data_IF_108577076047
#
_entry.id   IF_108577076047
#
_cell.length_a   1.000
_cell.length_b   1.000
_cell.length_c   1.000
_cell.angle_alpha   90.00
_cell.angle_beta   90.00
_cell.angle_gamma   90.00
#
_symmetry.space_group_name_H-M   'P 1'
#
loop_
_entity.id
_entity.type
_entity.pdbx_description
1 polymer ?
#
# COMPACT_ATOMS: atom_id res chain seq x y z
N UNK A 1 -36.58 42.25 -8.82
CA UNK A 1 -36.97 40.27 -9.91
C UNK A 1 -35.74 39.96 -9.00
N UNK A 2 -35.97 39.14 -7.99
CA UNK A 2 -35.63 37.68 -7.50
C UNK A 2 -34.10 38.26 -7.41
N UNK A 3 -33.58 38.46 -5.80
CA UNK A 3 -32.79 38.29 -4.45
C UNK A 3 -31.82 36.74 -5.12
N UNK A 4 -30.80 35.89 -5.37
CA UNK A 4 -30.44 34.68 -4.71
C UNK A 4 -28.96 34.73 -3.69
N UNK A 5 -29.32 35.01 -2.66
CA UNK A 5 -28.44 34.85 -1.16
C UNK A 5 -28.93 33.02 -1.08
N UNK A 6 -27.68 32.39 -1.01
CA UNK A 6 -27.59 31.01 -0.18
C UNK A 6 -26.66 30.99 0.33
N UNK A 7 -26.85 31.34 1.64
CA UNK A 7 -26.29 31.12 3.11
C UNK A 7 -26.53 29.31 2.98
N UNK A 8 -25.26 28.64 3.62
CA UNK A 8 -25.90 27.63 4.24
C UNK A 8 -24.10 27.49 5.25
N UNK A 9 -25.07 27.33 6.36
CA UNK A 9 -24.38 27.10 7.48
C UNK A 9 -23.51 25.56 7.57
N UNK A 10 -22.15 25.43 8.67
CA UNK A 10 -21.92 24.13 8.79
C UNK A 10 -22.72 23.39 9.59
N UNK A 11 -22.83 21.91 9.63
CA UNK A 11 -23.34 21.37 10.60
C UNK A 11 -22.16 19.75 10.50
N UNK A 12 -21.55 20.32 12.06
CA UNK A 12 -20.72 19.37 12.43
C UNK A 12 -21.79 18.63 13.48
N UNK A 13 -21.52 17.44 13.88
CA UNK A 13 -21.95 16.97 15.29
C UNK A 13 -20.38 16.28 15.64
N UNK A 14 -20.09 17.29 16.81
CA UNK A 14 -19.67 16.04 17.86
C UNK A 14 -19.61 15.18 18.68
N UNK A 15 -18.71 14.00 18.73
CA UNK A 15 -18.89 13.34 19.97
C UNK A 15 -20.42 12.61 20.93
N UNK A 16 -20.04 11.32 20.30
CA UNK A 16 -20.79 10.73 21.04
C UNK A 16 -19.67 9.48 21.63
N UNK A 17 -18.91 9.19 22.75
CA UNK A 17 -18.48 7.64 23.19
C UNK A 17 -19.70 7.04 24.53
N UNK A 18 -19.59 6.24 23.82
CA UNK A 18 -19.71 4.85 25.05
C UNK A 18 -19.15 3.29 24.56
N UNK A 19 -18.58 3.14 25.47
CA UNK A 19 -18.17 1.80 25.20
C UNK A 19 -19.26 0.79 25.81
N UNK A 20 -19.55 -0.08 25.33
CA UNK A 20 -20.15 -1.53 26.07
C UNK A 20 -19.23 -2.81 25.25
N UNK A 21 -18.92 -3.65 26.13
CA UNK A 21 -17.96 -4.54 25.99
C UNK A 21 -18.82 -5.80 26.33
N UNK A 22 -19.67 -6.96 25.47
CA UNK A 22 -19.79 -8.08 25.65
C UNK A 22 -19.15 -9.45 24.65
N UNK A 23 -19.19 -10.40 25.07
CA UNK A 23 -18.53 -11.46 24.01
C UNK A 23 -20.07 -12.21 24.11
N UNK A 24 -20.24 -12.92 22.62
CA UNK A 24 -20.22 -14.84 22.88
C UNK A 24 -20.59 -14.91 21.36
N UNK A 25 -20.00 -15.45 20.84
CA UNK A 25 -20.04 -17.07 20.48
C UNK A 25 -21.45 -17.08 19.66
N UNK A 26 -20.80 -17.60 18.72
CA UNK A 26 -20.78 -19.33 17.84
C UNK A 26 -22.20 -19.57 17.51
N UNK A 27 -22.38 -20.30 16.63
CA UNK A 27 -22.98 -21.38 16.23
C UNK A 27 -24.07 -21.21 15.13
N UNK A 28 -24.25 -21.62 14.02
CA UNK A 28 -24.27 -22.43 12.98
C UNK A 28 -25.74 -23.51 13.08
N UNK A 29 -26.86 -23.71 12.84
CA UNK A 29 -27.43 -24.79 12.64
C UNK A 29 -27.22 -25.08 10.97
N UNK A 30 -27.16 -26.87 11.05
CA UNK A 30 -27.11 -27.26 9.76
C UNK A 30 -27.82 -27.60 8.71
N UNK A 31 -28.40 -28.13 7.79
CA UNK A 31 -28.39 -29.16 7.11
C UNK A 31 -28.14 -29.50 5.65
N UNK A 32 -27.86 -30.92 5.60
CA UNK A 32 -28.47 -31.93 3.88
C UNK A 32 -26.99 -31.75 3.14
N UNK A 33 -26.34 -32.74 3.07
CA UNK A 33 -25.99 -34.14 2.80
C UNK A 33 -26.23 -33.99 0.90
N UNK A 34 -24.72 -33.93 0.30
CA UNK A 34 -25.43 -34.24 -1.15
C UNK A 34 -23.56 -34.55 -1.77
N UNK A 35 -23.46 -35.73 -1.86
CA UNK A 35 -22.59 -36.29 -2.89
C UNK A 35 -21.56 -35.50 -3.38
N UNK A 36 -20.73 -36.40 -3.18
CA UNK A 36 -18.89 -36.07 -3.47
C UNK A 36 -18.96 -36.23 -5.16
N UNK A 37 -19.14 -34.77 -6.22
CA UNK A 37 -18.83 -34.68 -7.44
C UNK A 37 -17.48 -33.81 -7.24
N UNK A 38 -16.61 -34.26 -8.24
CA UNK A 38 -15.02 -34.13 -8.60
C UNK A 38 -14.95 -33.08 -8.54
N UNK A 39 -13.21 -32.77 -8.02
CA UNK A 39 -12.75 -32.05 -7.92
C UNK A 39 -12.14 -31.40 -9.10
N UNK A 40 -12.13 -30.28 -9.67
CA UNK A 40 -11.57 -29.81 -11.29
C UNK A 40 -9.86 -29.62 -10.92
N UNK A 41 -9.33 -30.71 -11.47
CA UNK A 41 -7.61 -30.97 -11.48
C UNK A 41 -7.03 -29.64 -11.40
N UNK A 42 -6.28 -29.52 -10.62
CA UNK A 42 -5.50 -28.23 -10.43
C UNK A 42 -4.11 -28.54 -11.67
N UNK A 43 -3.70 -27.92 -12.31
CA UNK A 43 -2.53 -27.93 -13.44
C UNK A 43 -1.63 -27.98 -12.57
N UNK A 44 -0.13 -28.71 -13.23
CA UNK A 44 0.54 -29.13 -12.37
C UNK A 44 1.58 -27.65 -12.16
N UNK A 45 2.18 -27.41 -10.64
CA UNK A 45 2.83 -26.48 -10.49
C UNK A 45 4.13 -26.65 -10.79
N UNK A 46 5.16 -25.95 -11.70
CA UNK A 46 6.03 -26.18 -11.67
C UNK A 46 7.11 -25.97 -10.36
N UNK A 47 7.48 -26.83 -10.05
CA UNK A 47 8.43 -27.70 -8.75
C UNK A 47 9.74 -26.70 -9.25
N UNK A 48 10.00 -25.41 -9.23
CA UNK A 48 11.41 -25.18 -8.96
C UNK A 48 12.04 -25.27 -7.47
N UNK A 49 12.96 -26.51 -8.07
CA UNK A 49 13.95 -26.91 -7.02
C UNK A 49 15.00 -25.61 -5.96
N UNK A 50 14.66 -25.39 -4.87
CA UNK A 50 15.88 -24.82 -3.83
C UNK A 50 17.01 -23.81 -4.74
N UNK A 51 17.37 -22.81 -4.05
CA UNK A 51 18.74 -22.36 -3.47
C UNK A 51 17.76 -21.00 -2.49
N UNK A 52 18.64 -21.44 -1.55
CA UNK A 52 19.06 -20.56 -0.15
C UNK A 52 17.93 -19.92 0.52
N UNK A 53 18.01 -19.56 1.99
CA UNK A 53 17.51 -19.41 3.09
C UNK A 53 17.40 -17.48 2.34
N UNK A 54 16.31 -16.61 2.36
CA UNK A 54 16.00 -15.66 3.32
C UNK A 54 14.94 -14.95 3.72
N UNK A 55 14.55 -15.72 4.74
CA UNK A 55 13.50 -14.99 5.94
C UNK A 55 13.66 -13.65 5.74
N UNK A 56 12.55 -12.91 5.55
CA UNK A 56 12.23 -11.46 5.45
C UNK A 56 10.36 -11.21 6.32
N UNK A 57 10.47 -11.19 7.54
CA UNK A 57 9.56 -10.82 7.84
C UNK A 57 8.98 -9.42 8.38
N UNK A 58 8.36 -9.11 7.97
CA UNK A 58 7.59 -7.71 7.69
C UNK A 58 7.93 -6.54 8.72
N UNK A 59 8.13 -7.29 9.92
CA UNK A 59 7.54 -6.27 11.15
C UNK A 59 9.32 -6.00 11.91
N UNK A 60 10.10 -6.03 11.80
CA UNK A 60 11.14 -5.92 12.15
C UNK A 60 11.97 -4.75 12.00
N UNK A 61 11.46 -3.79 11.56
CA UNK A 61 12.11 -2.26 11.15
C UNK A 61 11.39 -1.39 12.07
N UNK A 62 10.85 -1.15 13.01
CA UNK A 62 10.24 -0.05 13.78
C UNK A 62 11.51 -0.44 15.53
N UNK A 63 11.82 0.66 15.14
CA UNK A 63 12.78 0.50 16.31
C UNK A 63 13.96 -0.20 16.42
N UNK A 64 15.00 0.99 16.51
CA UNK A 64 16.20 0.75 16.57
C UNK A 64 17.10 2.62 16.29
N UNK A 65 17.22 3.11 17.41
CA UNK A 65 17.70 4.56 17.62
C UNK A 65 19.00 4.72 17.20
N UNK A 66 19.41 6.12 16.35
CA UNK A 66 20.74 6.73 16.26
C UNK A 66 21.85 6.03 16.99
N UNK A 67 22.51 4.98 16.19
CA UNK A 67 24.03 5.00 16.40
C UNK A 67 24.58 5.25 15.33
N UNK A 68 25.28 6.42 15.36
CA UNK A 68 26.37 6.91 14.28
C UNK A 68 26.93 6.12 14.10
N UNK A 69 27.21 4.89 12.79
CA UNK A 69 28.01 4.07 12.85
C UNK A 69 28.85 5.04 11.99
N UNK A 70 30.29 5.60 12.75
CA UNK A 70 31.56 5.99 12.34
C UNK A 70 31.65 5.05 11.30
N UNK A 71 31.82 5.05 10.27
CA UNK A 71 32.26 4.19 9.25
C UNK A 71 33.82 4.73 9.13
N UNK A 72 34.21 4.14 9.18
CA UNK A 72 35.34 3.39 9.57
C UNK A 72 36.32 4.29 7.83
N UNK A 73 36.89 5.28 7.39
CA UNK A 73 37.22 5.98 6.36
C UNK A 73 38.29 4.95 5.59
N UNK A 74 37.98 4.47 4.60
CA UNK A 74 39.16 4.14 3.48
C UNK A 74 40.28 4.78 4.11
N UNK A 75 41.40 4.07 4.75
CA UNK A 75 42.90 3.95 4.95
C UNK A 75 43.07 4.74 3.74
N UNK A 76 43.39 6.01 3.84
CA UNK A 76 44.18 6.81 2.57
C UNK A 76 45.54 5.77 2.44
N UNK A 77 45.35 5.54 1.31
CA UNK A 77 46.89 4.72 0.39
C UNK A 77 47.53 6.30 0.58
N UNK A 78 48.54 6.26 1.09
CA UNK A 78 49.87 7.17 1.08
C UNK A 78 49.47 8.28 -0.19
N UNK A 79 48.93 9.87 0.00
CA UNK A 79 49.04 10.65 -1.28
C UNK A 79 50.48 10.13 -1.94
N UNK A 80 50.17 9.69 -3.53
CA UNK A 80 51.01 9.34 -4.60
C UNK A 80 51.77 10.74 -3.86
N UNK A 81 52.92 10.53 -3.80
CA UNK A 81 54.13 12.43 -4.04
C UNK A 81 53.27 13.03 -5.23
N UNK A 82 52.73 13.95 -4.66
CA UNK A 82 52.31 15.12 -5.69
C UNK A 82 53.77 15.90 -6.10
N UNK A 83 54.16 15.33 -7.53
CA UNK A 83 54.60 15.71 -8.09
C UNK A 83 54.50 17.39 -8.67
N UNK A 84 55.86 18.28 -7.62
CA UNK A 84 55.60 19.46 -7.33
C UNK A 84 56.69 19.99 -8.88
N UNK A 85 55.19 20.33 -9.95
CA UNK A 85 55.61 20.89 -11.54
C UNK A 85 56.59 22.32 -11.13
N UNK A 86 57.02 22.74 -10.09
CA UNK A 86 57.88 23.54 -9.53
C UNK A 86 58.65 23.21 -8.96
N UNK A 87 60.03 22.82 -9.35
CA UNK A 87 61.30 22.49 -8.08
C UNK A 87 61.16 24.06 -7.45
N UNK A 88 60.75 24.15 -6.08
CA UNK A 88 61.26 24.69 -5.06
C UNK A 88 61.10 23.69 -3.65
N UNK A 89 61.60 24.12 -2.77
CA UNK A 89 62.20 23.21 -1.62
C UNK A 89 61.03 22.40 -1.31
N UNK A 90 61.54 21.25 -0.27
CA UNK A 90 60.86 20.36 -0.25
C UNK A 90 59.97 20.66 1.02
N UNK A 91 59.56 21.98 2.10
CA UNK A 91 58.69 22.25 2.68
C UNK A 91 57.75 23.66 2.05
N UNK A 92 58.35 24.06 0.92
CA UNK A 92 57.29 25.31 0.47
C UNK A 92 56.07 24.79 -0.04
N UNK A 93 55.09 25.10 0.55
CA UNK A 93 53.52 24.52 -0.18
C UNK A 93 53.84 25.72 -1.50
N UNK A 94 52.87 25.31 -2.28
CA UNK A 94 52.69 25.69 -3.62
C UNK A 94 52.03 27.11 -3.41
N UNK A 95 52.23 27.82 -3.74
CA UNK A 95 51.44 29.55 -4.02
C UNK A 95 50.41 28.89 -4.99
N UNK A 96 49.12 29.44 -4.04
CA UNK A 96 47.59 29.25 -4.85
C UNK A 96 47.82 29.96 -6.40
N UNK A 97 47.74 29.36 -7.43
CA UNK A 97 47.49 30.18 -8.77
C UNK A 97 46.28 30.71 -8.49
N UNK A 98 46.24 32.01 -8.76
CA UNK A 98 44.86 33.01 -8.73
C UNK A 98 44.67 32.35 -10.72
N UNK A 99 43.89 32.42 -10.64
CA UNK A 99 42.88 32.38 -11.96
C UNK A 99 42.33 32.81 -12.19
N UNK A 100 41.80 34.43 -12.93
CA UNK A 100 41.31 34.94 -13.53
C UNK A 100 39.84 34.33 -14.16
N UNK A 101 38.68 34.01 -13.51
CA UNK A 101 38.06 32.99 -13.79
C UNK A 101 36.99 33.53 -15.13
N UNK A 102 37.45 35.02 -15.04
CA UNK A 102 36.41 36.38 -15.73
C UNK A 102 37.20 35.73 -18.01
N UNK A 103 38.22 35.31 -17.47
CA UNK A 103 39.77 34.98 -19.12
C UNK A 103 39.00 33.37 -19.46
N UNK A 104 38.56 32.56 -18.76
CA UNK A 104 38.54 31.09 -19.05
C UNK A 104 37.04 30.88 -19.42
N UNK A 105 35.92 31.94 -19.34
CA UNK A 105 34.44 31.52 -19.52
C UNK A 105 33.86 32.06 -20.57
N UNK A 106 34.26 30.93 -22.03
CA UNK A 106 33.97 31.29 -23.23
C UNK A 106 32.22 31.22 -22.90
N UNK A 107 31.71 32.38 -22.52
CA UNK A 107 29.99 32.46 -22.40
C UNK A 107 29.61 33.37 -21.54
N UNK A 108 28.10 33.67 -22.18
CA UNK A 108 27.88 34.94 -21.18
C UNK A 108 26.70 33.62 -19.97
N UNK A 109 27.13 33.83 -18.69
CA UNK A 109 26.73 32.85 -17.90
C UNK A 109 26.17 34.22 -17.16
N UNK A 110 24.81 34.58 -16.93
CA UNK A 110 24.32 35.73 -16.15
C UNK A 110 25.06 35.66 -14.58
N UNK A 111 24.31 35.94 -13.34
CA UNK A 111 24.34 36.24 -11.97
C UNK A 111 25.14 35.08 -11.37
N UNK A 112 24.76 34.15 -11.97
CA UNK A 112 25.76 32.63 -11.50
C UNK A 112 26.76 32.74 -11.46
N UNK A 113 27.89 32.46 -10.11
CA UNK A 113 29.06 32.52 -10.37
C UNK A 113 29.75 31.57 -11.39
N UNK A 114 30.45 31.96 -12.14
CA UNK A 114 30.81 31.18 -13.63
C UNK A 114 32.10 29.83 -12.84
N UNK A 115 31.58 29.04 -12.74
CA UNK A 115 31.87 27.20 -12.60
C UNK A 115 32.82 26.69 -13.80
N UNK A 116 34.26 27.68 -13.59
CA UNK A 116 35.43 26.97 -14.60
C UNK A 116 35.73 25.99 -14.53
N UNK A 117 35.65 24.94 -15.60
CA UNK A 117 35.95 23.39 -15.67
C UNK A 117 37.49 23.41 -15.69
N UNK A 118 37.93 22.15 -15.24
CA UNK A 118 38.86 21.89 -15.35
C UNK A 118 39.58 22.07 -16.86
N UNK A 119 38.75 21.27 -17.64
CA UNK A 119 39.07 20.99 -18.90
C UNK A 119 39.29 22.60 -19.90
N UNK A 120 38.58 23.36 -19.28
CA UNK A 120 38.79 25.15 -19.87
C UNK A 120 40.05 25.10 -19.61
N UNK A 121 40.68 25.31 -18.27
CA UNK A 121 41.44 25.95 -18.37
C UNK A 121 42.60 24.95 -18.70
N UNK A 122 42.97 23.94 -19.01
CA UNK A 122 43.38 23.16 -19.62
C UNK A 122 43.68 23.66 -21.12
N UNK A 123 42.41 23.81 -21.36
CA UNK A 123 42.87 24.31 -22.89
C UNK A 123 43.29 25.49 -23.22
N UNK A 124 43.17 26.61 -22.04
CA UNK A 124 43.34 27.76 -21.86
C UNK A 124 45.07 27.56 -21.53
N UNK A 125 45.77 26.93 -20.76
CA UNK A 125 46.99 26.81 -20.40
C UNK A 125 47.90 26.54 -21.47
N UNK A 126 47.39 25.29 -22.88
CA UNK A 126 47.84 24.70 -23.97
C UNK A 126 47.62 26.30 -24.98
N UNK A 127 46.71 26.93 -25.01
CA UNK A 127 46.48 28.26 -25.56
C UNK A 127 47.69 28.82 -25.42
N UNK A 128 47.95 29.28 -24.35
CA UNK A 128 48.77 30.40 -23.44
C UNK A 128 50.06 29.72 -23.99
N UNK A 129 50.58 28.75 -23.42
CA UNK A 129 51.55 28.33 -23.74
C UNK A 129 52.90 28.54 -25.19
N UNK A 130 53.75 29.42 -25.22
CA UNK A 130 54.41 29.65 -25.98
C UNK A 130 55.56 29.14 -26.02
N UNK A 131 56.08 27.84 -26.96
CA UNK A 131 56.98 26.71 -26.47
C UNK A 131 58.72 27.97 -26.95
N UNK A 132 59.56 27.32 -26.07
CA UNK A 132 60.69 27.85 -26.75
C UNK A 132 61.12 27.45 -27.61
N UNK A 133 61.79 28.04 -28.54
CA UNK A 133 62.30 27.64 -29.77
C UNK A 133 63.97 27.50 -29.34
N UNK A 134 64.36 25.95 -29.69
CA UNK A 134 65.72 25.61 -29.63
C UNK A 134 66.43 26.14 -30.83
N UNK A 135 65.95 26.21 -32.12
CA UNK A 135 66.66 26.48 -32.81
C UNK A 135 67.23 25.08 -33.44
N UNK A 136 67.35 24.23 -33.72
CA UNK A 136 67.84 23.11 -34.37
C UNK A 136 67.81 22.79 -35.52
N UNK A 137 69.16 22.68 -36.43
CA UNK A 137 69.13 23.07 -38.01
C UNK A 137 67.88 21.57 -38.92
N UNK A 138 67.83 20.33 -37.99
CA UNK A 138 67.14 19.44 -38.20
C UNK A 138 65.68 19.37 -38.26
N UNK A 139 64.77 20.21 -37.32
CA UNK A 139 63.49 19.78 -37.59
C UNK A 139 62.82 21.19 -37.35
N UNK A 140 61.93 21.31 -38.06
CA UNK A 140 60.67 22.41 -38.01
C UNK A 140 60.43 22.15 -36.71
N UNK A 141 60.37 22.90 -35.14
CA UNK A 141 60.00 22.37 -34.00
C UNK A 141 59.00 23.55 -34.08
N UNK A 142 58.55 24.62 -34.71
CA UNK A 142 57.40 25.34 -34.78
C UNK A 142 56.24 24.44 -34.93
N UNK A 143 56.34 23.44 -36.25
CA UNK A 143 55.16 23.08 -37.05
C UNK A 143 55.00 21.57 -36.29
N UNK A 144 56.18 21.25 -35.40
CA UNK A 144 55.80 20.14 -34.80
C UNK A 144 55.15 21.28 -33.19
N UNK A 145 55.52 21.81 -32.71
CA UNK A 145 54.65 22.58 -31.74
C UNK A 145 52.91 22.87 -32.06
N UNK A 146 52.95 23.21 -32.88
CA UNK A 146 51.90 23.67 -33.51
C UNK A 146 50.51 22.25 -33.62
N UNK A 147 51.85 21.39 -34.02
CA UNK A 147 50.84 19.80 -33.98
C UNK A 147 50.33 19.26 -33.02
N UNK A 148 51.42 19.01 -32.13
CA UNK A 148 50.98 18.82 -30.84
C UNK A 148 50.09 19.86 -30.18
N UNK A 149 50.42 20.82 -29.95
CA UNK A 149 49.70 21.84 -29.90
C UNK A 149 47.77 21.54 -30.34
N UNK A 150 47.62 21.25 -31.58
CA UNK A 150 46.53 20.56 -32.44
C UNK A 150 45.85 19.62 -31.70
N UNK A 151 46.91 18.73 -31.51
CA UNK A 151 46.25 17.35 -31.15
C UNK A 151 45.43 17.17 -29.40
N UNK A 152 46.52 18.10 -28.76
CA UNK A 152 46.32 18.32 -27.31
C UNK A 152 44.86 19.38 -27.65
N UNK A 153 44.90 20.12 -28.05
CA UNK A 153 43.28 20.83 -27.93
C UNK A 153 42.17 19.69 -28.84
N UNK A 154 42.32 19.23 -29.92
CA UNK A 154 41.44 18.17 -30.10
C UNK A 154 41.31 16.89 -29.03
N UNK A 155 41.93 16.46 -28.35
CA UNK A 155 41.61 15.47 -26.72
C UNK A 155 40.74 16.48 -26.29
N UNK A 156 41.12 17.47 -25.31
CA UNK A 156 40.90 18.20 -24.50
C UNK A 156 39.15 18.43 -25.37
N UNK A 157 38.99 18.82 -25.89
CA UNK A 157 37.16 18.86 -26.82
C UNK A 157 36.83 17.65 -26.76
N UNK A 158 36.96 16.35 -27.55
CA UNK A 158 36.74 15.41 -26.92
C UNK A 158 36.23 14.89 -25.79
N UNK A 159 37.62 15.21 -24.82
CA UNK A 159 36.80 15.24 -23.03
C UNK A 159 35.91 15.97 -22.81
N UNK A 160 35.47 17.38 -23.56
CA UNK A 160 35.07 18.08 -23.34
C UNK A 160 33.38 17.38 -23.48
N UNK A 161 33.16 16.89 -24.59
CA UNK A 161 32.12 16.36 -25.14
C UNK A 161 31.41 15.18 -24.76
N UNK A 162 32.63 14.54 -24.44
CA UNK A 162 32.16 13.32 -23.44
C UNK A 162 31.80 13.57 -21.62
N UNK A 163 32.17 14.97 -21.48
CA UNK A 163 31.77 15.36 -20.22
C UNK A 163 30.33 15.60 -20.02
N UNK A 164 29.99 16.55 -21.18
CA UNK A 164 28.74 16.92 -21.23
C UNK A 164 27.54 15.85 -21.92
N UNK A 165 27.82 14.48 -22.51
CA UNK A 165 27.08 13.59 -22.65
C UNK A 165 26.67 12.87 -21.64
N UNK A 166 28.07 12.88 -20.43
CA UNK A 166 27.66 12.10 -19.63
C UNK A 166 26.78 13.03 -18.33
N UNK A 167 26.85 14.36 -18.45
CA UNK A 167 26.35 15.23 -17.50
C UNK A 167 24.46 14.95 -18.36
N UNK A 168 24.31 15.24 -19.49
CA UNK A 168 22.77 14.73 -20.30
C UNK A 168 22.48 13.38 -19.66
N UNK A 169 23.34 12.15 -19.88
CA UNK A 169 22.66 11.10 -19.46
C UNK A 169 22.44 11.02 -17.97
N UNK A 170 23.05 11.77 -16.85
CA UNK A 170 22.77 11.97 -15.54
C UNK A 170 21.85 12.37 -15.13
N UNK A 171 21.64 13.87 -16.05
CA UNK A 171 20.14 14.75 -15.75
C UNK A 171 18.62 13.79 -16.02
N UNK A 172 18.58 13.31 -17.32
CA UNK A 172 18.12 11.90 -17.54
C UNK A 172 17.47 11.32 -16.77
N UNK A 173 18.58 10.57 -16.10
CA UNK A 173 18.53 9.17 -15.21
C UNK A 173 17.82 10.14 -13.72
N UNK A 174 17.93 11.07 -13.50
CA UNK A 174 17.27 11.89 -12.30
C UNK A 174 15.76 11.99 -12.64
N UNK A 175 15.64 12.88 -13.82
CA UNK A 175 13.93 12.93 -14.35
C UNK A 175 13.52 11.48 -14.33
N UNK A 176 14.12 10.28 -15.07
CA UNK A 176 13.28 9.41 -15.01
C UNK A 176 13.02 9.12 -13.51
N UNK A 177 14.25 8.89 -12.73
CA UNK A 177 14.05 8.66 -11.39
C UNK A 177 12.79 9.51 -10.79
N UNK A 178 12.68 10.40 -10.79
CA UNK A 178 11.41 11.30 -10.43
C UNK A 178 10.14 11.28 -11.19
N UNK A 179 10.22 10.82 -12.39
CA UNK A 179 8.39 10.32 -13.09
C UNK A 179 8.63 8.47 -11.89
N UNK A 180 9.54 7.79 -11.64
CA UNK A 180 9.22 6.47 -11.76
C UNK A 180 8.28 6.52 -9.76
N UNK A 181 9.28 7.98 -9.35
CA UNK A 181 8.04 8.07 -7.87
C UNK A 181 7.12 8.68 -8.40
N UNK A 182 6.70 9.69 -8.98
CA UNK A 182 5.27 9.74 -9.70
C UNK A 182 4.45 9.21 -9.93
N UNK A 183 5.02 7.92 -10.80
CA UNK A 183 3.83 7.35 -11.25
C UNK A 183 3.91 6.25 -9.49
N UNK A 184 4.81 5.71 -9.07
CA UNK A 184 4.52 4.73 -7.43
C UNK A 184 3.63 5.79 -6.87
N UNK A 185 3.58 6.82 -6.68
CA UNK A 185 2.53 7.84 -6.22
C UNK A 185 1.09 7.45 -6.64
N UNK A 186 1.28 7.38 -8.00
CA UNK A 186 -0.35 7.46 -8.21
C UNK A 186 -0.63 5.74 -8.32
N UNK A 187 0.18 4.66 -8.34
CA UNK A 187 -0.26 3.36 -7.97
C UNK A 187 -1.07 3.85 -6.34
N UNK A 188 -0.36 4.23 -5.91
CA UNK A 188 -0.76 4.24 -3.91
C UNK A 188 -2.04 5.11 -3.86
N UNK A 189 -2.51 5.42 -4.66
CA UNK A 189 -3.31 6.72 -4.66
C UNK A 189 -5.09 5.91 -5.46
N UNK A 190 -4.52 5.37 -6.69
CA UNK A 190 -5.46 3.94 -7.18
C UNK A 190 -5.62 2.79 -6.24
N UNK A 191 -4.78 2.52 -5.58
CA UNK A 191 -4.64 1.19 -4.32
C UNK A 191 -5.53 1.45 -3.64
N UNK A 192 -5.21 3.18 -2.76
CA UNK A 192 -6.48 3.94 -1.92
C UNK A 192 -7.70 3.90 -2.32
N UNK A 193 -7.86 4.52 -3.19
CA UNK A 193 -9.40 4.64 -3.81
C UNK A 193 -10.45 3.42 -4.37
N UNK A 194 -9.43 2.01 -4.26
CA UNK A 194 -9.96 0.97 -4.97
C UNK A 194 -10.61 0.49 -3.37
N UNK A 195 -9.74 0.68 -2.71
CA UNK A 195 -9.92 0.01 -0.95
C UNK A 195 -11.28 1.00 -0.75
N UNK A 196 -11.24 2.12 -0.77
CA UNK A 196 -12.27 2.77 -0.41
C UNK A 196 -13.48 2.35 -1.17
N UNK A 197 -13.79 2.60 -2.37
CA UNK A 197 -14.58 2.03 -2.91
C UNK A 197 -14.71 0.30 -2.25
N UNK A 198 -13.92 -0.89 -2.63
CA UNK A 198 -14.23 -1.90 -2.04
C UNK A 198 -15.19 -2.11 -0.99
N UNK A 199 -14.91 -1.02 0.53
CA UNK A 199 -15.61 -1.09 1.84
C UNK A 199 -16.81 -0.26 1.24
N UNK A 200 -17.32 0.75 0.17
CA UNK A 200 -18.34 1.34 0.52
C UNK A 200 -19.40 0.01 -0.35
N UNK A 201 -18.64 -0.60 -1.20
CA UNK A 201 -19.34 -1.82 -1.71
C UNK A 201 -20.05 -2.81 -0.73
N UNK A 202 -19.10 -3.24 0.51
CA UNK A 202 -19.57 -3.88 1.38
C UNK A 202 -20.49 -3.52 2.27
N UNK A 203 -20.32 -1.98 2.77
CA UNK A 203 -21.54 -1.05 3.53
C UNK A 203 -22.68 -1.33 2.57
N UNK A 204 -22.72 -1.06 1.05
CA UNK A 204 -23.90 -0.67 0.55
C UNK A 204 -24.33 -2.23 0.65
N UNK A 205 -23.64 -3.50 1.02
CA UNK A 205 -24.54 -4.50 0.64
C UNK A 205 -25.23 -5.15 2.18
N UNK A 206 -24.05 -4.64 3.13
CA UNK A 206 -24.56 -4.86 4.39
C UNK A 206 -25.85 -3.83 4.53
N UNK A 207 -26.03 -3.04 4.32
CA UNK A 207 -27.45 -2.14 4.52
C UNK A 207 -28.45 -2.56 3.59
N UNK A 208 -28.41 -3.21 2.53
CA UNK A 208 -29.63 -3.59 1.70
C UNK A 208 -29.43 -5.22 2.12
N UNK A 209 -28.80 -5.86 2.94
CA UNK A 209 -29.33 -6.83 3.55
C UNK A 209 -30.40 -6.38 4.34
N UNK A 210 -29.67 -5.84 5.26
CA UNK A 210 -30.42 -5.41 6.48
C UNK A 210 -31.75 -5.08 5.92
N UNK A 211 -31.96 -4.05 5.22
CA UNK A 211 -32.92 -3.70 4.80
C UNK A 211 -33.96 -4.88 4.31
N UNK A 212 -33.20 -5.80 3.87
CA UNK A 212 -34.07 -6.92 3.05
C UNK A 212 -34.75 -7.56 4.36
N UNK A 213 -33.76 -7.94 5.44
CA UNK A 213 -34.12 -8.97 6.30
C UNK A 213 -35.72 -7.64 7.16
N UNK A 214 -35.53 -6.36 7.07
CA UNK A 214 -36.05 -5.40 7.68
C UNK A 214 -37.48 -5.74 7.30
N UNK A 215 -37.41 -5.58 6.19
CA UNK A 215 -38.57 -5.73 4.98
C UNK A 215 -39.35 -7.58 5.28
N UNK A 216 -38.67 -8.18 5.19
CA UNK A 216 -39.04 -9.64 5.17
C UNK A 216 -39.66 -9.90 6.91
N UNK A 217 -39.61 -8.97 7.81
CA UNK A 217 -39.63 -9.55 9.34
C UNK A 217 -41.27 -8.58 8.92
N UNK A 218 -41.33 -7.43 8.49
CA UNK A 218 -42.40 -6.65 8.26
C UNK A 218 -43.55 -7.61 7.51
N UNK A 219 -43.21 -8.24 6.42
CA UNK A 219 -43.91 -8.85 5.74
C UNK A 219 -44.42 -10.04 6.52
N UNK A 220 -43.67 -10.48 7.28
CA UNK A 220 -44.09 -11.68 8.27
C UNK A 220 -45.35 -11.16 9.11
N UNK A 221 -45.04 -10.03 9.71
CA UNK A 221 -45.84 -9.62 10.99
C UNK A 221 -47.68 -8.96 10.06
N UNK A 222 -47.13 -8.92 8.77
CA UNK A 222 -48.76 -8.48 8.01
C UNK A 222 -48.82 -9.55 7.86
N UNK A 223 -48.47 -10.71 7.09
CA UNK A 223 -49.23 -12.29 7.13
C UNK A 223 -50.03 -12.72 8.29
N UNK A 224 -48.61 -12.75 9.66
CA UNK A 224 -49.69 -13.32 11.31
C UNK A 224 -51.03 -12.01 10.95
N UNK A 225 -51.14 -10.72 10.88
CA UNK A 225 -52.57 -10.02 11.22
C UNK A 225 -53.39 -10.23 10.33
N UNK A 226 -52.91 -11.02 8.97
CA UNK A 226 -54.20 -11.02 7.96
C UNK A 226 -54.37 -12.64 8.43
N UNK A 227 -53.75 -13.47 9.16
CA UNK A 227 -54.47 -14.98 9.26
C UNK A 227 -55.04 -14.26 10.81
N UNK A 228 -54.81 -13.51 11.57
CA UNK A 228 -55.72 -13.15 12.85
C UNK A 228 -57.13 -12.60 12.24
N UNK A 229 -56.71 -11.38 11.61
CA UNK A 229 -57.91 -10.89 11.02
C UNK A 229 -59.28 -12.05 10.48
N UNK A 230 -58.73 -13.10 9.21
CA UNK A 230 -59.25 -14.14 9.00
C UNK A 230 -59.78 -15.11 10.27
N UNK A 231 -58.88 -15.35 11.10
CA UNK A 231 -59.33 -16.41 12.39
C UNK A 231 -61.07 -15.59 12.81
N UNK A 232 -60.82 -14.18 13.22
CA UNK A 232 -61.51 -13.53 13.86
C UNK A 232 -62.86 -12.95 13.09
N UNK A 233 -62.60 -12.93 11.65
CA UNK A 233 -64.20 -12.96 10.88
C UNK A 233 -64.31 -14.12 11.01
N UNK A 234 -63.81 -15.69 10.43
CA UNK A 234 -64.17 -16.81 10.94
C UNK A 234 -65.24 -17.17 12.38
N UNK A 235 -64.90 -16.45 13.43
CA UNK A 235 -64.78 -17.18 14.66
C UNK A 235 -66.29 -16.05 14.95
N UNK A 236 -66.60 -14.75 14.26
CA UNK A 236 -67.69 -13.95 14.42
C UNK A 236 -69.02 -15.07 13.61
N UNK A 237 -68.98 -15.55 12.15
CA UNK A 237 -69.66 -16.22 11.62
C UNK A 237 -70.17 -17.83 12.37
N UNK A 238 -69.25 -18.00 12.85
CA UNK A 238 -68.98 -19.70 13.80
C UNK A 238 -70.36 -19.47 15.13
N UNK A 239 -70.41 -18.16 15.64
CA UNK A 239 -71.00 -17.71 16.95
C UNK A 239 -72.33 -17.66 17.26
N UNK A 240 -72.89 -18.44 16.03
CA UNK A 240 -74.53 -18.84 16.34
C UNK A 240 -74.68 -20.24 16.34
N UNK A 241 -74.54 -21.22 17.56
CA UNK A 241 -75.06 -22.11 18.10
C UNK A 241 -74.63 -22.58 19.10
N UNK A 242 -75.43 -22.79 20.40
CA UNK A 242 -75.27 -22.73 21.85
C UNK A 242 -74.95 -24.15 22.14
N UNK A 243 -74.54 -25.52 20.73
CA UNK A 243 -74.12 -26.43 20.77
C UNK A 243 -72.95 -26.45 21.38
N UNK A 244 -72.10 -25.68 20.02
CA UNK A 244 -70.57 -26.17 19.49
C UNK A 244 -70.00 -25.00 21.00
N UNK A 245 -70.64 -24.61 21.61
CA UNK A 245 -69.33 -23.89 23.31
C UNK A 245 -69.06 -25.59 24.07
N UNK A 246 -70.25 -26.03 24.66
CA UNK A 246 -70.01 -27.36 25.02
C UNK A 246 -68.88 -28.69 24.35
N UNK A 247 -68.77 -28.67 23.13
CA UNK A 247 -67.94 -29.39 22.69
C UNK A 247 -66.82 -28.75 22.57
N UNK A 248 -67.06 -27.25 22.31
CA UNK A 248 -65.66 -26.48 22.65
C UNK A 248 -64.91 -26.47 23.59
N UNK A 249 -65.17 -26.58 24.46
CA UNK A 249 -64.98 -26.81 26.13
C UNK A 249 -64.06 -28.34 26.05
N UNK A 250 -64.73 -29.34 25.78
CA UNK A 250 -64.42 -30.39 25.59
C UNK A 250 -63.15 -31.14 24.76
N UNK A 251 -63.18 -29.97 23.66
CA UNK A 251 -61.82 -30.35 22.91
C UNK A 251 -61.04 -29.33 22.93
N UNK A 252 -61.25 -28.31 23.61
CA UNK A 252 -60.18 -27.25 24.25
C UNK A 252 -59.29 -28.10 25.57
N UNK A 253 -60.19 -28.52 26.58
CA UNK A 253 -59.48 -29.78 27.80
C UNK A 253 -58.76 -31.10 27.01
N UNK A 254 -59.22 -31.52 25.37
CA UNK A 254 -58.56 -32.57 25.17
C UNK A 254 -57.34 -31.94 24.38
N UNK A 255 -57.44 -30.97 23.37
CA UNK A 255 -56.35 -30.35 23.51
C UNK A 255 -55.30 -29.70 23.98
N UNK A 256 -55.79 -29.24 25.50
CA UNK A 256 -54.93 -29.09 26.47
C UNK A 256 -53.78 -30.20 26.92
N UNK A 257 -54.61 -31.68 27.62
CA UNK A 257 -54.32 -33.05 27.65
C UNK A 257 -53.51 -33.48 26.34
N UNK A 258 -53.48 -33.14 24.92
CA UNK A 258 -52.75 -33.75 24.19
C UNK A 258 -51.35 -32.45 24.15
N UNK A 259 -51.42 -31.27 24.53
CA UNK A 259 -50.42 -30.60 24.48
C UNK A 259 -48.89 -30.90 26.09
N UNK A 260 -50.18 -30.65 27.18
CA UNK A 260 -49.59 -31.90 28.12
C UNK A 260 -48.83 -33.08 27.89
N UNK A 261 -49.47 -33.73 27.63
CA UNK A 261 -48.77 -34.99 26.99
C UNK A 261 -47.82 -34.84 25.67
N UNK A 262 -47.96 -33.85 25.00
CA UNK A 262 -46.19 -33.42 24.55
C UNK A 262 -45.19 -33.01 25.13
N UNK A 263 -45.57 -32.58 26.36
CA UNK A 263 -44.42 -31.95 27.32
C UNK A 263 -43.94 -33.13 28.02
N UNK A 264 -45.00 -33.82 28.83
CA UNK A 264 -45.05 -35.14 29.62
C UNK A 264 -44.22 -36.13 29.03
N UNK A 265 -44.80 -36.96 28.10
CA UNK A 265 -44.28 -37.85 27.83
C UNK A 265 -42.96 -38.45 27.39
N UNK A 266 -42.64 -39.44 28.49
CA UNK A 266 -41.54 -40.03 28.91
C UNK A 266 -40.23 -39.87 28.35
N UNK A 267 -41.07 -40.80 26.75
CA UNK A 267 -40.31 -40.85 25.32
C UNK A 267 -39.51 -39.56 24.33
N UNK A 268 -40.94 -38.99 24.12
CA UNK A 268 -40.61 -38.27 23.15
C UNK A 268 -40.80 -36.54 23.44
N UNK A 269 -41.36 -36.40 24.86
CA UNK A 269 -41.47 -35.11 25.53
C UNK A 269 -40.30 -34.04 25.63
N UNK A 270 -40.39 -32.74 26.20
CA UNK A 270 -39.59 -31.99 26.56
C UNK A 270 -38.40 -32.36 27.46
N UNK A 271 -38.94 -33.59 28.62
CA UNK A 271 -37.67 -33.98 29.45
C UNK A 271 -36.40 -34.77 28.55
N UNK A 272 -36.99 -35.50 27.98
CA UNK A 272 -36.36 -36.37 26.93
C UNK A 272 -35.00 -35.80 26.05
N UNK A 273 -35.75 -34.71 25.07
CA UNK A 273 -35.53 -34.05 24.43
C UNK A 273 -34.59 -32.88 24.88
N UNK A 274 -34.62 -32.77 26.37
CA UNK A 274 -33.80 -31.75 27.27
C UNK A 274 -32.60 -32.80 27.76
N UNK A 275 -32.48 -34.27 28.45
CA UNK A 275 -31.56 -34.73 28.46
C UNK A 275 -30.87 -35.03 27.36
N UNK A 276 -31.22 -35.56 26.17
CA UNK A 276 -30.81 -35.58 24.83
C UNK A 276 -29.72 -34.50 24.12
N UNK A 277 -30.19 -33.09 24.72
CA UNK A 277 -29.36 -31.78 24.58
C UNK A 277 -28.30 -31.85 25.23
N UNK A 278 -28.35 -32.40 26.37
CA UNK A 278 -27.26 -32.09 27.36
C UNK A 278 -26.13 -32.84 27.04
N UNK A 279 -26.69 -34.08 26.76
CA UNK A 279 -25.61 -35.66 26.72
C UNK A 279 -24.90 -34.64 25.25
N UNK A 280 -25.45 -34.39 24.29
CA UNK A 280 -25.12 -33.67 23.33
C UNK A 280 -23.89 -33.14 23.74
N UNK A 281 -24.27 -31.74 24.15
CA UNK A 281 -23.69 -30.59 24.81
C UNK A 281 -22.09 -31.45 25.90
N UNK A 282 -22.37 -32.45 26.81
CA UNK A 282 -21.61 -32.65 27.29
C UNK A 282 -20.36 -34.04 26.55
N UNK A 283 -21.11 -34.30 25.56
CA UNK A 283 -19.30 -34.90 24.53
C UNK A 283 -19.36 -33.51 24.10
N UNK A 284 -20.09 -32.87 23.34
CA UNK A 284 -19.05 -32.16 22.70
C UNK A 284 -17.95 -31.22 23.71
N UNK A 285 -18.45 -30.40 25.05
CA UNK A 285 -17.10 -30.20 26.04
C UNK A 285 -16.20 -31.30 26.50
N UNK A 286 -16.34 -32.33 26.43
CA UNK A 286 -15.84 -33.70 26.48
C UNK A 286 -14.36 -33.63 25.41
N UNK A 287 -15.15 -32.99 24.06
CA UNK A 287 -14.09 -33.15 22.55
C UNK A 287 -13.35 -31.90 22.56
N UNK A 288 -13.76 -30.72 23.40
CA UNK A 288 -13.34 -29.75 23.48
C UNK A 288 -12.03 -29.26 24.69
N UNK A 289 -11.68 -30.29 25.49
CA UNK A 289 -10.85 -30.76 26.68
C UNK A 289 -9.86 -31.56 26.02
#
# INVERSE_FOLDING_TARGET
MIDDQASAEAFTPKEDRKFFTSDNNGRNLPTATKRKRGRPRRSPRIMRKSSADYNHDPLASAGLFNKIIKAKKPSASRPSESYALTKKRALEKQKPVYVDTERLVIGNHGERQPRVNTIDFLKFLVNSFTPRILGTKWINEEALHHDFRNYLIYHLNYLSDLHSNIHDVSTKIKDIQKRKNEMRNKIFELKAQHNILGANIVKNRDYYNEERHSFQARMQTFEEMCNISERLNQSDKNSLTNEQEALSRSTSAENELISLGKIINPATGLYSKLIAVNERLSNINQHLN
#
